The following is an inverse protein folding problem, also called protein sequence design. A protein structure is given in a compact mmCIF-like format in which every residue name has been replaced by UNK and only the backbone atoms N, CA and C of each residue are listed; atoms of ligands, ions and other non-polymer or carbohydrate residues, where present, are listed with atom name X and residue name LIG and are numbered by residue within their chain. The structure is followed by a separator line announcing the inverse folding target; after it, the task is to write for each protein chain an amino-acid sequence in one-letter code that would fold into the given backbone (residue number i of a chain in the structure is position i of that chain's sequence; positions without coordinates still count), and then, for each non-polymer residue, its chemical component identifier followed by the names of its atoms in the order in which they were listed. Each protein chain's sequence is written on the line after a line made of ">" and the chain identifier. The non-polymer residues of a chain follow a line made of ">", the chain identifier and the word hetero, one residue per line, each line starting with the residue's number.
data_IF_195306155797
#
_entry.id   IF_195306155797
#
_cell.length_a   1.000
_cell.length_b   1.000
_cell.length_c   1.000
_cell.angle_alpha   90.00
_cell.angle_beta   90.00
_cell.angle_gamma   90.00
#
_symmetry.space_group_name_H-M   'P 1'
#
loop_
_entity.id
_entity.type
_entity.pdbx_description
1 polymer ?
#
# COMPACT_ATOMS: atom_id res chain seq x y z
N UNK A 1 -6.45 -16.08 5.32
CA UNK A 1 -6.21 -17.63 4.16
C UNK A 1 -7.77 -18.20 4.87
N UNK A 2 -8.59 -18.09 3.51
CA UNK A 2 -9.89 -19.14 3.89
C UNK A 2 -9.49 -20.70 3.88
N UNK A 3 -9.51 -21.16 5.02
CA UNK A 3 -9.39 -22.46 5.00
C UNK A 3 -10.90 -23.37 4.09
N UNK A 4 -10.52 -23.66 2.85
CA UNK A 4 -11.36 -24.28 2.09
C UNK A 4 -11.50 -25.80 2.43
N UNK A 5 -12.46 -26.30 2.85
CA UNK A 5 -12.71 -27.83 3.90
C UNK A 5 -13.32 -28.29 1.63
N UNK A 6 -12.51 -29.46 1.32
CA UNK A 6 -12.98 -29.95 0.02
C UNK A 6 -13.92 -31.21 0.85
N UNK A 7 -14.50 -32.18 -0.15
CA UNK A 7 -15.44 -33.08 0.35
C UNK A 7 -14.27 -33.72 0.40
N UNK A 8 -13.05 -33.98 -0.69
CA UNK A 8 -12.00 -34.87 -0.19
C UNK A 8 -11.38 -34.65 1.36
N UNK A 9 -11.23 -33.50 1.62
CA UNK A 9 -11.05 -33.58 3.25
C UNK A 9 -11.57 -33.83 4.36
N UNK A 10 -12.99 -34.04 3.81
CA UNK A 10 -14.08 -35.30 4.76
C UNK A 10 -13.82 -36.15 4.96
N UNK A 11 -13.68 -36.72 3.81
CA UNK A 11 -13.36 -38.16 3.43
C UNK A 11 -12.14 -38.52 3.91
N UNK A 12 -11.32 -37.73 4.23
CA UNK A 12 -9.77 -38.15 4.94
C UNK A 12 -10.07 -38.18 6.03
N UNK A 13 -10.80 -37.32 6.51
CA UNK A 13 -11.49 -36.89 8.21
C UNK A 13 -11.99 -38.02 8.66
N UNK A 14 -12.78 -38.87 7.86
CA UNK A 14 -13.81 -40.10 7.82
C UNK A 14 -12.90 -41.68 8.29
N UNK A 15 -12.15 -41.41 7.34
CA UNK A 15 -10.64 -42.24 6.95
C UNK A 15 -9.62 -42.04 8.74
N UNK A 16 -9.80 -41.39 8.77
CA UNK A 16 -8.56 -40.88 10.07
C UNK A 16 -9.34 -41.08 11.24
N UNK A 17 -10.60 -41.45 11.57
CA UNK A 17 -11.59 -41.35 12.56
C UNK A 17 -11.84 -40.12 13.05
N UNK A 18 -12.02 -39.16 12.91
CA UNK A 18 -12.19 -37.67 12.96
C UNK A 18 -13.55 -37.68 12.57
N UNK A 19 -14.28 -37.91 12.37
CA UNK A 19 -15.96 -38.23 11.68
C UNK A 19 -16.01 -39.37 11.66
N UNK A 20 -17.94 -39.90 11.98
CA UNK A 20 -18.43 -41.10 12.08
C UNK A 20 -18.27 -41.24 10.53
N UNK A 21 -18.47 -42.74 9.63
CA UNK A 21 -19.12 -42.71 8.44
C UNK A 21 -20.79 -42.50 8.03
N UNK A 22 -20.62 -41.70 7.34
CA UNK A 22 -22.20 -41.08 7.05
C UNK A 22 -21.94 -39.51 7.23
N UNK A 23 -21.23 -39.09 8.39
CA UNK A 23 -21.18 -37.76 9.24
C UNK A 23 -20.66 -36.21 7.66
N UNK A 24 -19.74 -36.89 6.86
CA UNK A 24 -19.42 -36.44 6.11
C UNK A 24 -20.21 -36.09 5.11
N UNK A 25 -21.67 -36.57 4.59
CA UNK A 25 -22.52 -36.49 3.64
C UNK A 25 -23.70 -35.17 4.04
N UNK A 26 -23.89 -35.72 5.78
CA UNK A 26 -24.69 -34.54 6.37
C UNK A 26 -24.14 -33.02 6.80
N UNK A 27 -22.44 -33.45 6.98
CA UNK A 27 -22.01 -31.76 7.35
C UNK A 27 -21.75 -31.67 5.74
N UNK A 28 -21.05 -31.65 4.66
CA UNK A 28 -21.30 -31.70 3.28
C UNK A 28 -22.50 -30.51 3.15
N UNK A 29 -24.11 -31.57 3.30
CA UNK A 29 -25.50 -31.03 3.05
C UNK A 29 -25.57 -30.12 3.73
N UNK A 30 -24.93 -29.79 4.96
CA UNK A 30 -25.40 -28.58 5.90
C UNK A 30 -24.63 -27.18 5.63
N UNK A 31 -23.49 -27.34 5.19
CA UNK A 31 -21.97 -26.47 4.27
C UNK A 31 -22.87 -25.96 3.13
N UNK A 32 -23.69 -26.64 1.76
CA UNK A 32 -24.66 -26.97 0.69
C UNK A 32 -25.45 -25.87 1.16
N UNK A 33 -26.58 -25.87 2.63
CA UNK A 33 -27.69 -25.49 2.88
C UNK A 33 -27.34 -23.59 3.39
N UNK A 34 -25.80 -23.79 3.33
CA UNK A 34 -25.96 -21.76 3.94
C UNK A 34 -25.87 -21.51 2.50
N UNK A 35 -26.66 -20.62 2.30
CA UNK A 35 -26.66 -19.81 0.98
C UNK A 35 -25.45 -19.31 0.43
N UNK A 36 -25.30 -19.44 -0.65
CA UNK A 36 -24.24 -18.73 -1.36
C UNK A 36 -23.89 -17.28 -1.71
N UNK A 37 -24.31 -16.76 -0.33
CA UNK A 37 -23.89 -15.10 0.21
C UNK A 37 -22.59 -15.17 -0.60
N UNK A 38 -21.72 -15.48 -1.17
CA UNK A 38 -20.31 -15.25 -1.66
C UNK A 38 -20.72 -14.85 -2.89
N UNK A 39 -21.12 -15.26 -3.70
CA UNK A 39 -21.63 -14.54 -5.06
C UNK A 39 -22.25 -13.41 -5.76
N UNK A 40 -23.46 -13.02 -4.68
CA UNK A 40 -23.84 -11.33 -4.37
C UNK A 40 -23.19 -10.18 -3.44
N UNK A 41 -22.34 -10.91 -2.75
CA UNK A 41 -21.75 -10.04 -2.03
C UNK A 41 -20.73 -9.44 -2.94
N UNK A 42 -20.15 -10.56 -3.65
CA UNK A 42 -18.81 -10.37 -4.65
C UNK A 42 -19.07 -9.16 -5.90
N UNK A 43 -20.40 -9.41 -6.23
CA UNK A 43 -20.09 -8.34 -7.69
C UNK A 43 -20.68 -6.95 -6.77
N UNK A 44 -21.69 -6.94 -5.46
CA UNK A 44 -22.17 -5.74 -4.68
C UNK A 44 -21.16 -4.79 -4.49
N UNK A 45 -19.65 -6.01 -3.73
CA UNK A 45 -18.75 -5.19 -3.61
C UNK A 45 -18.02 -4.57 -4.33
N UNK A 46 -17.73 -5.24 -5.81
CA UNK A 46 -17.24 -4.41 -6.97
C UNK A 46 -18.03 -3.91 -7.43
N UNK A 47 -19.20 -3.59 -6.93
CA UNK A 47 -19.89 -2.20 -7.41
C UNK A 47 -19.68 -1.15 -6.80
N UNK A 48 -19.46 -1.39 -5.06
CA UNK A 48 -19.30 -0.17 -4.26
C UNK A 48 -17.70 0.17 -4.77
N UNK A 49 -16.86 -0.61 -5.04
CA UNK A 49 -15.40 -0.35 -5.28
C UNK A 49 -15.20 0.41 -6.61
N UNK A 50 -16.38 -0.13 -7.65
CA UNK A 50 -16.14 0.69 -8.85
C UNK A 50 -16.52 2.19 -8.79
N UNK A 51 -17.95 2.30 -8.23
CA UNK A 51 -18.45 3.61 -8.07
C UNK A 51 -17.60 4.42 -6.84
N UNK A 52 -16.80 3.94 -6.12
CA UNK A 52 -15.82 4.58 -5.78
C UNK A 52 -14.61 5.43 -6.33
N UNK A 53 -14.37 4.08 -7.58
CA UNK A 53 -13.40 4.87 -8.78
C UNK A 53 -14.04 5.75 -8.99
N UNK A 54 -14.97 5.62 -9.68
CA UNK A 54 -16.04 6.54 -11.04
C UNK A 54 -16.41 8.24 -9.77
N UNK A 55 -15.88 8.16 -8.63
CA UNK A 55 -16.50 9.37 -8.22
C UNK A 55 -15.43 9.78 -7.98
N UNK A 56 -13.67 8.81 -7.39
CA UNK A 56 -12.22 9.61 -7.44
C UNK A 56 -11.81 10.32 -8.66
N UNK A 57 -12.61 9.44 -10.02
CA UNK A 57 -11.91 9.74 -11.66
C UNK A 57 -12.62 11.02 -11.74
N UNK A 58 -14.35 10.83 -11.44
CA UNK A 58 -14.67 12.56 -11.64
C UNK A 58 -14.82 13.80 -11.06
N UNK A 59 -13.79 13.64 -9.84
CA UNK A 59 -13.42 14.66 -9.07
C UNK A 59 -11.67 15.01 -9.67
N UNK A 60 -10.97 13.69 -10.18
CA UNK A 60 -10.02 14.35 -11.14
C UNK A 60 -10.55 15.06 -12.26
N UNK A 61 -11.26 14.59 -12.88
CA UNK A 61 -11.81 15.41 -14.09
C UNK A 61 -12.48 17.35 -13.37
N UNK A 62 -13.08 17.26 -12.14
CA UNK A 62 -13.53 18.26 -11.57
C UNK A 62 -12.81 19.71 -11.11
N UNK A 63 -11.25 18.56 -11.08
CA UNK A 63 -9.70 19.48 -10.49
C UNK A 63 -9.53 20.02 -11.77
N UNK A 64 -9.61 19.15 -12.84
CA UNK A 64 -8.76 19.89 -14.27
C UNK A 64 -9.59 20.81 -15.31
N UNK A 65 -11.11 20.59 -15.52
CA UNK A 65 -11.86 21.55 -16.17
C UNK A 65 -12.48 22.37 -16.31
N UNK A 66 -13.36 21.81 -14.76
CA UNK A 66 -14.77 22.20 -14.20
C UNK A 66 -14.29 23.44 -13.40
N UNK A 67 -12.96 23.57 -12.57
CA UNK A 67 -12.25 24.21 -11.85
C UNK A 67 -11.88 25.64 -12.77
N UNK A 68 -11.33 24.81 -13.76
CA UNK A 68 -11.33 26.61 -14.60
C UNK A 68 -11.89 27.13 -15.17
N UNK A 69 -13.37 26.74 -15.09
CA UNK A 69 -14.74 27.49 -15.42
C UNK A 69 -15.35 28.32 -14.44
N UNK A 70 -15.10 27.72 -13.39
CA UNK A 70 -16.32 28.14 -11.64
C UNK A 70 -15.44 29.16 -10.81
N UNK A 71 -14.23 28.97 -10.82
CA UNK A 71 -13.75 29.74 -9.61
C UNK A 71 -13.36 28.75 -8.02
N UNK A 72 -12.51 29.63 -7.77
CA UNK A 72 -11.98 29.03 -6.64
C UNK A 72 -13.50 28.17 -4.93
N UNK A 73 -13.89 29.64 -4.98
CA UNK A 73 -14.78 29.15 -4.00
C UNK A 73 -16.41 28.55 -4.71
N UNK A 74 -16.17 28.22 -5.95
CA UNK A 74 -17.33 27.13 -6.48
C UNK A 74 -16.54 25.74 -6.73
N UNK A 75 -15.25 25.87 -6.39
CA UNK A 75 -14.49 24.36 -6.16
C UNK A 75 -14.77 24.11 -4.64
N UNK A 76 -14.36 25.04 -3.14
CA UNK A 76 -14.64 25.05 -2.45
C UNK A 76 -16.12 24.64 -1.74
N UNK A 77 -17.09 24.84 -2.81
CA UNK A 77 -18.27 24.44 -1.87
C UNK A 77 -18.61 23.33 -2.49
N UNK A 78 -18.40 22.94 -3.60
CA UNK A 78 -18.60 21.76 -4.00
C UNK A 78 -18.19 20.46 -3.18
N UNK A 79 -16.32 20.66 -2.90
CA UNK A 79 -15.75 19.69 -2.16
C UNK A 79 -16.01 19.41 -1.17
N UNK A 80 -16.83 20.58 -0.65
CA UNK A 80 -16.86 20.58 1.13
C UNK A 80 -18.49 20.03 1.11
N UNK A 81 -19.54 20.28 0.38
CA UNK A 81 -20.69 19.78 0.24
C UNK A 81 -20.22 17.88 0.22
N UNK A 82 -19.13 17.36 -0.89
CA UNK A 82 -19.02 16.05 -0.85
C UNK A 82 -18.66 15.58 0.01
N UNK A 83 -17.78 15.86 0.74
CA UNK A 83 -17.20 15.50 2.04
C UNK A 83 -17.83 15.23 2.82
N UNK A 84 -19.13 16.45 3.29
CA UNK A 84 -20.21 16.72 4.36
C UNK A 84 -21.54 15.29 3.71
N UNK A 85 -21.59 15.00 2.74
CA UNK A 85 -22.95 14.23 2.49
C UNK A 85 -22.16 12.56 2.18
N UNK A 86 -20.40 12.64 1.44
CA UNK A 86 -20.17 11.13 1.64
C UNK A 86 -20.01 10.48 2.85
N UNK A 87 -19.19 11.42 4.07
CA UNK A 87 -19.36 11.04 5.02
C UNK A 87 -20.43 11.06 6.29
N UNK A 88 -21.68 11.96 5.31
CA UNK A 88 -23.14 11.87 6.33
C UNK A 88 -23.56 10.24 5.99
N UNK A 89 -23.56 10.03 4.64
CA UNK A 89 -24.05 8.76 4.03
C UNK A 89 -22.89 7.33 4.49
N UNK A 90 -21.67 7.65 5.38
CA UNK A 90 -20.82 6.54 5.19
C UNK A 90 -20.79 5.88 7.00
N UNK A 91 -21.29 6.94 7.49
CA UNK A 91 -21.96 7.15 8.90
C UNK A 91 -23.13 6.27 9.10
N UNK A 92 -23.93 6.71 7.99
CA UNK A 92 -25.30 6.07 8.10
C UNK A 92 -25.41 4.68 7.57
N UNK A 93 -24.78 4.35 6.72
CA UNK A 93 -24.57 2.83 6.31
C UNK A 93 -23.87 1.95 7.29
N UNK A 94 -22.74 2.99 7.72
CA UNK A 94 -22.06 2.00 9.09
C UNK A 94 -22.98 1.54 10.36
N UNK A 95 -23.65 2.88 10.38
CA UNK A 95 -25.17 2.76 11.35
C UNK A 95 -25.87 1.07 11.14
N UNK A 96 -26.15 1.00 10.00
CA UNK A 96 -27.31 -0.10 9.26
C UNK A 96 -26.10 -1.59 9.09
N UNK A 97 -25.25 -1.22 9.85
CA UNK A 97 -24.06 -3.08 9.63
C UNK A 97 -23.80 -3.12 8.29
N UNK A 98 -23.68 -1.90 7.18
CA UNK A 98 -22.98 -2.08 6.37
C UNK A 98 -21.83 -1.32 6.40
N UNK A 99 -20.81 -2.28 7.08
CA UNK A 99 -19.07 -1.70 7.03
C UNK A 99 -18.25 -1.33 5.67
N UNK A 100 -18.60 -2.36 4.24
CA UNK A 100 -17.78 -1.80 3.36
C UNK A 100 -18.14 -1.07 2.37
N UNK A 101 -20.08 -0.77 2.48
CA UNK A 101 -20.24 0.20 1.42
C UNK A 101 -20.05 1.74 2.16
N UNK A 102 -19.97 1.73 3.79
CA UNK A 102 -19.78 2.87 4.72
C UNK A 102 -18.06 2.97 4.61
N UNK A 103 -17.33 2.48 4.27
CA UNK A 103 -15.96 2.79 4.90
C UNK A 103 -15.10 2.81 3.37
N UNK A 104 -15.98 2.47 2.38
CA UNK A 104 -15.94 2.69 0.91
C UNK A 104 -15.80 4.47 0.76
N UNK A 105 -17.23 5.28 0.76
CA UNK A 105 -17.66 5.81 0.82
C UNK A 105 -16.97 7.00 2.22
N UNK A 106 -16.21 6.45 3.23
CA UNK A 106 -15.35 7.55 4.14
C UNK A 106 -14.31 7.36 3.02
N UNK A 107 -13.37 6.31 2.91
CA UNK A 107 -12.21 6.50 1.87
C UNK A 107 -12.35 7.40 0.54
N UNK A 108 -13.86 7.74 0.20
CA UNK A 108 -13.51 8.58 -1.16
C UNK A 108 -13.80 9.99 -0.43
N UNK A 109 -14.37 10.08 0.89
CA UNK A 109 -14.48 11.46 1.61
C UNK A 109 -13.33 12.05 1.82
N UNK A 110 -12.19 10.86 1.95
CA UNK A 110 -10.98 10.95 2.71
C UNK A 110 -10.25 11.72 1.39
N UNK A 111 -10.02 11.36 -0.08
CA UNK A 111 -9.74 11.42 -1.33
C UNK A 111 -9.53 12.86 -1.44
N UNK A 112 -11.08 13.89 -0.83
CA UNK A 112 -11.43 14.81 -1.75
C UNK A 112 -10.47 15.86 -1.02
N UNK A 113 -10.30 15.78 0.47
CA UNK A 113 -9.76 16.38 1.05
C UNK A 113 -8.96 17.61 0.70
N UNK A 114 -7.72 17.05 -0.15
CA UNK A 114 -6.80 17.79 -1.16
C UNK A 114 -7.55 18.89 -1.40
N UNK A 115 -8.52 18.60 -2.06
CA UNK A 115 -9.07 19.30 -3.04
C UNK A 115 -9.82 21.16 -2.23
N UNK A 116 -10.17 20.79 -1.00
CA UNK A 116 -10.90 21.65 -0.15
C UNK A 116 -9.56 22.58 0.29
N UNK A 117 -8.33 21.77 0.69
CA UNK A 117 -7.28 22.64 0.95
C UNK A 117 -6.50 23.69 0.46
N UNK A 118 -6.87 23.26 -1.38
CA UNK A 118 -6.07 23.61 -2.21
C UNK A 118 -7.00 24.58 -2.74
N UNK A 119 -8.32 24.75 -2.67
CA UNK A 119 -9.28 25.71 -3.00
C UNK A 119 -8.75 27.17 -1.99
N UNK A 120 -8.65 26.61 -0.19
CA UNK A 120 -8.34 27.53 0.61
C UNK A 120 -7.32 28.30 0.40
N UNK A 121 -6.22 27.78 -0.01
CA UNK A 121 -4.71 27.98 -0.35
C UNK A 121 -4.58 29.14 -1.33
N UNK A 122 -5.59 28.94 -2.41
CA UNK A 122 -5.82 29.86 -3.34
C UNK A 122 -6.42 30.96 -2.96
N UNK A 123 -7.66 30.54 -2.48
CA UNK A 123 -8.44 31.75 -1.75
C UNK A 123 -8.02 32.82 -0.55
N UNK A 124 -6.68 32.07 0.17
CA UNK A 124 -6.02 32.89 1.59
C UNK A 124 -5.02 33.76 0.21
N UNK A 125 -4.77 32.84 -0.70
CA UNK A 125 -3.17 33.49 -1.39
C UNK A 125 -2.25 33.10 -1.37
N UNK A 126 -1.97 32.01 -0.19
CA UNK A 126 -0.73 31.56 0.08
C UNK A 126 -0.11 30.39 -1.04
N UNK A 127 -1.52 30.45 -2.59
CA UNK A 127 -0.89 29.75 -3.98
C UNK A 127 -0.79 30.98 -4.67
N UNK A 128 0.32 31.05 -5.61
CA UNK A 128 0.91 32.27 -6.39
C UNK A 128 -0.60 32.40 -7.65
N UNK A 129 -1.66 33.39 -7.71
CA UNK A 129 -2.50 33.62 -8.52
C UNK A 129 -1.78 33.83 -10.28
N UNK A 130 -0.66 34.55 -9.92
CA UNK A 130 0.11 34.43 -11.41
C UNK A 130 0.31 32.80 -12.24
N UNK A 131 -1.09 32.88 -12.89
CA UNK A 131 -1.09 31.56 -13.80
C UNK A 131 0.13 32.02 -15.10
N UNK A 132 0.30 33.32 -14.75
CA UNK A 132 1.36 33.56 -16.28
C UNK A 132 3.06 33.68 -16.00
N UNK A 133 3.60 33.01 -16.73
CA UNK A 133 5.15 32.82 -16.67
C UNK A 133 5.88 34.61 -16.49
N UNK A 134 6.58 34.22 -15.70
CA UNK A 134 8.11 35.39 -16.04
C UNK A 134 8.98 34.89 -14.74
N UNK A 135 8.81 33.99 -14.05
CA UNK A 135 9.85 33.61 -13.10
C UNK A 135 10.11 32.11 -12.62
N UNK A 136 10.36 30.87 -13.43
CA UNK A 136 10.30 29.86 -13.27
C UNK A 136 10.76 29.20 -11.81
N UNK A 137 11.78 29.79 -11.25
CA UNK A 137 12.30 29.40 -10.14
C UNK A 137 11.48 29.70 -8.88
N UNK A 138 10.65 30.99 -8.82
CA UNK A 138 10.37 31.11 -7.74
C UNK A 138 8.35 30.15 -7.40
N UNK A 139 8.31 30.15 -8.17
CA UNK A 139 6.81 29.53 -8.55
C UNK A 139 6.59 28.17 -8.19
N UNK A 140 8.17 27.38 -8.63
CA UNK A 140 7.75 25.97 -7.93
C UNK A 140 8.16 25.76 -5.91
N UNK A 141 9.04 26.44 -5.52
CA UNK A 141 9.31 26.95 -4.39
C UNK A 141 7.68 26.80 -3.35
N UNK A 142 7.05 27.60 -3.87
CA UNK A 142 5.79 28.23 -3.34
C UNK A 142 4.40 27.35 -3.33
N UNK A 143 4.56 27.01 -4.96
CA UNK A 143 3.88 25.68 -5.59
C UNK A 143 3.93 24.30 -4.36
N UNK A 144 5.48 23.86 -3.90
CA UNK A 144 5.72 22.69 -3.95
C UNK A 144 5.72 23.03 -1.96
N UNK A 145 5.33 23.68 -1.51
CA UNK A 145 4.86 24.56 -0.32
C UNK A 145 3.07 24.23 0.30
N UNK A 146 2.95 23.99 -0.93
CA UNK A 146 1.20 23.57 -0.68
C UNK A 146 0.74 22.37 -1.29
N UNK A 147 1.58 21.65 -1.73
CA UNK A 147 0.92 19.85 -1.94
C UNK A 147 1.71 19.55 -0.30
N UNK A 148 2.56 20.18 0.37
CA UNK A 148 2.95 19.24 1.26
C UNK A 148 1.70 19.50 2.71
N UNK A 149 0.93 20.70 2.60
CA UNK A 149 -0.31 20.92 3.33
C UNK A 149 -1.78 20.16 2.79
N UNK A 150 -1.50 19.79 1.79
CA UNK A 150 -2.68 19.01 1.18
C UNK A 150 -2.26 17.76 1.78
N UNK A 151 -1.28 17.33 1.56
CA UNK A 151 -0.89 15.89 2.19
C UNK A 151 -1.06 15.44 3.55
N UNK A 152 -0.32 16.66 3.97
CA UNK A 152 -0.62 16.59 5.92
C UNK A 152 -1.98 16.78 6.28
N UNK A 153 -2.87 17.54 5.91
CA UNK A 153 -4.74 17.70 6.11
C UNK A 153 -5.24 16.00 5.84
N UNK A 154 -4.73 15.86 4.70
CA UNK A 154 -5.05 14.51 4.11
C UNK A 154 -4.78 13.04 4.96
N UNK A 155 -3.89 13.43 5.73
CA UNK A 155 -3.51 12.33 6.46
C UNK A 155 -4.18 12.72 8.20
N UNK A 156 -4.09 13.62 8.28
CA UNK A 156 -5.11 14.32 9.34
C UNK A 156 -6.51 13.99 9.51
N UNK A 157 -6.96 14.27 8.23
CA UNK A 157 -8.40 13.68 7.82
C UNK A 157 -8.42 12.25 7.76
N UNK A 158 -8.07 11.44 7.15
CA UNK A 158 -7.76 10.12 7.39
C UNK A 158 -8.04 9.47 8.88
N UNK A 159 -7.48 10.15 9.50
CA UNK A 159 -7.23 9.87 10.85
C UNK A 159 -8.29 9.75 12.17
N UNK A 160 -8.77 11.03 11.65
CA UNK A 160 -10.15 11.54 12.16
C UNK A 160 -11.12 10.56 11.34
N UNK A 161 -11.55 9.82 10.04
CA UNK A 161 -12.33 9.52 9.62
C UNK A 161 -12.09 7.74 10.35
N UNK A 162 -10.69 7.49 10.57
CA UNK A 162 -10.58 5.81 11.12
C UNK A 162 -10.96 6.02 12.40
N UNK A 163 -11.33 6.92 13.35
CA UNK A 163 -11.90 7.05 14.15
C UNK A 163 -13.60 6.93 14.36
N UNK A 164 -13.90 7.69 13.05
CA UNK A 164 -15.21 7.66 13.27
C UNK A 164 -15.61 6.11 12.26
N UNK A 165 -14.92 5.49 11.02
CA UNK A 165 -15.24 4.49 10.76
C UNK A 165 -14.06 4.03 10.93
N UNK A 166 -14.05 2.66 11.44
CA UNK A 166 -12.83 1.46 11.61
C UNK A 166 -12.74 1.08 10.44
N UNK A 167 -12.69 0.99 9.07
CA UNK A 167 -12.34 0.23 7.79
C UNK A 167 -10.72 0.69 7.28
N UNK A 168 -10.43 -0.70 6.79
CA UNK A 168 -9.03 -0.90 6.38
C UNK A 168 -8.53 -0.49 5.32
N UNK A 169 -9.67 -0.10 4.41
CA UNK A 169 -9.52 0.82 2.82
C UNK A 169 -9.61 2.58 3.18
N UNK A 170 -9.82 3.14 4.68
CA UNK A 170 -9.03 4.48 4.96
C UNK A 170 -8.02 4.67 4.62
N UNK A 171 -7.15 3.74 4.87
CA UNK A 171 -5.86 3.56 4.98
C UNK A 171 -4.96 4.23 3.51
N UNK A 172 -5.49 3.32 2.79
CA UNK A 172 -5.37 4.02 0.75
C UNK A 172 -5.33 5.30 0.97
N UNK A 173 -6.19 6.16 1.10
CA UNK A 173 -6.04 7.57 0.76
C UNK A 173 -4.48 8.11 1.68
N UNK A 174 -4.84 7.77 2.92
CA UNK A 174 -3.52 8.18 3.73
C UNK A 174 -2.10 7.56 3.30
N UNK A 175 -2.15 5.92 2.65
CA UNK A 175 -1.13 5.59 2.67
C UNK A 175 -0.54 6.82 1.21
N UNK A 176 -1.45 7.01 0.15
CA UNK A 176 -1.47 7.80 -1.26
C UNK A 176 -0.89 9.30 -0.64
N UNK A 177 -1.61 9.86 0.05
CA UNK A 177 -0.66 11.48 0.46
C UNK A 177 0.58 11.18 1.52
N UNK A 178 0.68 10.29 2.08
CA UNK A 178 1.94 9.91 2.40
C UNK A 178 3.16 9.69 1.66
N UNK A 179 2.81 9.02 0.58
CA UNK A 179 4.01 8.58 -0.21
C UNK A 179 4.16 9.74 -1.37
N UNK A 180 3.01 10.84 -1.78
CA UNK A 180 3.15 11.88 -2.57
C UNK A 180 4.17 13.12 -1.36
N UNK A 181 3.64 12.92 -0.05
CA UNK A 181 4.48 14.02 1.31
C UNK A 181 5.94 13.91 0.86
N UNK A 182 6.41 12.02 0.77
CA UNK A 182 8.02 12.08 0.73
C UNK A 182 8.53 12.97 -0.75
N UNK A 183 7.78 13.01 -1.13
CA UNK A 183 8.44 13.54 -2.67
C UNK A 183 8.41 15.40 -2.32
N UNK A 184 7.55 15.76 -1.64
CA UNK A 184 7.00 16.81 -1.81
C UNK A 184 8.06 17.74 -0.42
N UNK A 185 8.40 16.87 0.50
CA UNK A 185 9.30 17.04 1.65
C UNK A 185 10.86 17.58 1.32
N UNK A 186 11.16 17.39 0.81
CA UNK A 186 12.27 17.77 -0.08
C UNK A 186 12.72 18.94 -0.35
N UNK A 187 11.62 19.87 -1.00
CA UNK A 187 11.84 21.16 -1.06
C UNK A 187 12.10 22.09 0.85
N UNK A 188 11.57 21.37 1.61
CA UNK A 188 11.15 21.87 2.85
C UNK A 188 12.21 21.44 3.78
N UNK A 189 13.04 20.24 3.38
CA UNK A 189 14.51 20.19 3.66
C UNK A 189 16.09 20.30 3.37
N UNK A 190 15.56 20.70 2.13
CA UNK A 190 17.04 21.18 1.41
C UNK A 190 16.91 22.90 1.32
N UNK A 191 15.49 23.45 1.03
CA UNK A 191 15.29 24.77 0.33
C UNK A 191 15.38 24.80 -1.17
N UNK A 192 14.01 25.34 -1.57
CA UNK A 192 15.17 25.18 -3.52
C UNK A 192 15.79 26.30 -3.78
N UNK A 193 17.29 26.00 -4.73
CA UNK A 193 16.72 24.55 -5.37
C UNK A 193 17.55 23.52 -4.96
N UNK A 194 17.09 22.07 -4.82
CA UNK A 194 17.56 21.03 -4.77
C UNK A 194 17.51 20.21 -5.68
N UNK A 195 18.63 19.34 -5.72
CA UNK A 195 19.00 18.35 -6.88
C UNK A 195 17.83 17.01 -6.85
N UNK A 196 17.81 16.07 -7.85
CA UNK A 196 17.00 14.95 -7.96
C UNK A 196 17.75 13.96 -6.85
N UNK A 197 18.99 14.21 -6.70
CA UNK A 197 19.65 12.80 -5.87
C UNK A 197 19.02 13.30 -4.25
N UNK A 198 19.24 14.73 -4.15
CA UNK A 198 18.30 15.26 -2.77
C UNK A 198 17.06 14.69 -2.60
N UNK A 199 16.05 14.78 -3.52
CA UNK A 199 14.57 13.90 -3.34
C UNK A 199 14.83 12.72 -3.38
N UNK A 200 15.83 11.77 -4.13
CA UNK A 200 15.52 10.35 -4.00
C UNK A 200 16.01 10.20 -2.59
N UNK A 201 17.25 10.89 -1.72
CA UNK A 201 17.57 10.80 -0.57
C UNK A 201 16.24 11.07 0.77
N UNK A 202 15.64 11.84 0.51
CA UNK A 202 14.34 12.50 1.13
C UNK A 202 13.59 11.11 1.02
N UNK A 203 13.14 10.71 -0.23
CA UNK A 203 12.18 9.56 -0.16
C UNK A 203 12.43 8.30 0.40
N UNK A 204 13.73 7.79 -0.19
CA UNK A 204 14.65 6.85 0.78
C UNK A 204 14.36 6.76 2.01
N UNK A 205 15.03 7.62 2.92
CA UNK A 205 14.59 8.29 4.53
C UNK A 205 13.20 8.09 5.23
N UNK A 206 12.81 8.66 4.30
CA UNK A 206 11.15 9.04 4.73
C UNK A 206 10.35 7.60 4.60
N UNK A 207 10.56 6.99 3.46
CA UNK A 207 10.54 5.53 3.45
C UNK A 207 10.40 4.68 4.00
N UNK A 208 11.56 4.98 4.59
CA UNK A 208 12.38 3.72 5.99
C UNK A 208 12.02 3.94 7.34
N UNK A 209 11.72 5.68 7.54
CA UNK A 209 10.73 5.83 8.85
C UNK A 209 9.15 5.52 8.71
N UNK A 210 8.64 5.56 7.50
CA UNK A 210 7.56 4.97 7.51
C UNK A 210 7.08 3.54 7.80
N UNK A 211 8.12 3.06 7.57
CA UNK A 211 8.01 1.35 6.95
C UNK A 211 8.47 1.33 8.69
N UNK A 212 9.02 1.70 9.58
CA UNK A 212 8.89 1.37 10.76
C UNK A 212 8.12 1.83 11.84
N UNK A 213 7.47 3.12 11.33
CA UNK A 213 6.00 3.60 11.72
C UNK A 213 4.85 2.51 12.09
N UNK A 214 4.48 1.86 10.66
CA UNK A 214 3.76 1.03 9.87
C UNK A 214 4.33 -0.27 11.04
N UNK A 215 5.38 -0.93 10.89
CA UNK A 215 5.96 -2.23 11.44
C UNK A 215 5.55 -2.38 13.09
N UNK A 216 5.93 -0.66 13.76
CA UNK A 216 5.49 -0.71 15.00
C UNK A 216 3.98 -0.84 15.11
N UNK A 217 2.78 -0.17 14.65
CA UNK A 217 1.78 -0.45 14.51
C UNK A 217 0.66 -1.55 14.16
N UNK A 218 1.56 -2.45 13.67
CA UNK A 218 1.03 -3.44 12.97
C UNK A 218 1.14 -4.49 13.97
N UNK A 219 -0.05 -5.43 13.81
CA UNK A 219 -0.41 -6.41 15.20
C UNK A 219 -1.26 -5.68 16.17
N UNK A 220 -1.26 -4.54 16.10
CA UNK A 220 -2.22 -4.06 17.13
C UNK A 220 -3.59 -3.51 17.23
N UNK A 221 -4.19 -3.97 15.79
CA UNK A 221 -5.44 -4.12 15.52
C UNK A 221 -5.37 -5.41 15.10
N UNK A 222 -7.25 -5.96 15.23
CA UNK A 222 -7.52 -6.70 14.25
C UNK A 222 -7.92 -7.25 13.23
N UNK A 223 -7.94 -6.21 11.97
CA UNK A 223 -8.04 -5.89 10.85
C UNK A 223 -6.61 -4.99 10.71
N UNK A 224 -6.45 -5.23 9.36
CA UNK A 224 -4.93 -4.82 8.47
C UNK A 224 -4.89 -3.94 8.25
N UNK A 225 -4.95 -2.50 8.91
CA UNK A 225 -4.45 -1.35 8.58
C UNK A 225 -3.29 -0.96 7.66
N UNK A 226 -2.20 -1.67 8.63
CA UNK A 226 -0.58 -1.79 7.99
C UNK A 226 -0.28 -2.04 6.52
N UNK A 227 -1.43 -2.66 5.75
CA UNK A 227 -0.97 -3.06 4.32
C UNK A 227 -0.61 -1.81 3.76
N UNK A 228 -1.76 -0.47 3.63
CA UNK A 228 -1.46 0.26 2.70
C UNK A 228 -0.40 1.07 3.07
N UNK A 229 -0.40 1.64 4.54
CA UNK A 229 0.77 2.27 4.92
C UNK A 229 2.10 1.40 4.21
N UNK A 230 2.22 -0.19 4.55
CA UNK A 230 3.66 -0.85 3.89
C UNK A 230 3.88 -0.54 2.47
N UNK A 231 2.79 -0.34 1.77
CA UNK A 231 2.63 0.15 0.31
C UNK A 231 3.19 1.15 -0.18
N UNK A 232 2.83 2.30 0.57
CA UNK A 232 3.40 3.42 0.65
C UNK A 232 5.21 3.85 1.30
N UNK A 233 5.20 3.14 2.31
CA UNK A 233 6.89 3.46 2.69
C UNK A 233 7.84 2.51 1.79
N UNK A 234 7.18 1.17 1.32
CA UNK A 234 7.89 0.53 -0.19
C UNK A 234 8.01 1.30 -1.61
N UNK A 235 7.11 1.96 -1.50
CA UNK A 235 7.02 2.44 -3.07
C UNK A 235 7.67 3.72 -2.44
N UNK A 236 7.79 4.81 -1.88
CA UNK A 236 8.84 5.78 -1.21
C UNK A 236 10.56 4.78 -1.19
N UNK A 237 10.69 4.51 -0.24
CA UNK A 237 12.12 3.95 0.02
C UNK A 237 12.58 3.04 -1.41
N UNK A 238 11.89 1.93 -1.58
CA UNK A 238 12.32 0.94 -2.90
C UNK A 238 12.40 2.29 -4.14
N UNK A 239 11.51 3.18 -4.26
CA UNK A 239 11.52 4.01 -5.49
C UNK A 239 12.74 5.02 -5.40
N UNK A 240 13.12 5.35 -4.05
CA UNK A 240 14.19 6.30 -3.84
C UNK A 240 15.80 5.11 -3.76
N UNK A 241 15.53 4.79 -3.44
CA UNK A 241 16.90 3.40 -3.70
C UNK A 241 16.87 3.04 -5.08
N UNK A 242 16.06 2.38 -5.77
CA UNK A 242 16.24 1.83 -7.19
C UNK A 242 16.85 3.12 -8.36
N UNK A 243 16.22 4.63 -7.88
CA UNK A 243 16.51 5.44 -8.97
C UNK A 243 17.74 5.87 -8.50
N UNK A 244 18.36 6.09 -7.54
CA UNK A 244 19.48 6.46 -6.89
C UNK A 244 20.58 5.50 -8.38
N UNK A 245 21.53 6.41 -8.75
CA UNK A 245 21.99 5.72 -9.60
C UNK A 245 23.52 5.57 -8.71
N UNK A 246 24.36 3.99 -8.72
CA UNK A 246 25.62 3.67 -8.29
C UNK A 246 26.72 3.80 -9.35
N UNK A 247 27.41 4.37 -9.36
CA UNK A 247 28.32 3.88 -10.66
C UNK A 247 29.52 2.81 -10.15
N UNK A 248 29.15 2.45 -9.37
CA UNK A 248 30.44 1.17 -8.36
C UNK A 248 29.43 0.31 -8.84
N UNK A 249 30.09 -1.09 -8.97
CA UNK A 249 30.28 -2.47 -8.81
C UNK A 249 29.37 -2.77 -7.43
N UNK A 250 29.91 -1.97 -6.43
CA UNK A 250 29.54 -2.44 -5.15
C UNK A 250 28.34 -2.29 -4.69
N UNK A 251 27.63 -0.84 -4.88
CA UNK A 251 26.93 -0.45 -4.78
C UNK A 251 25.73 -1.45 -5.36
N UNK A 252 25.36 -1.52 -6.64
CA UNK A 252 25.10 -2.31 -7.21
C UNK A 252 24.60 -3.86 -6.41
N UNK A 253 26.04 -4.55 -6.46
CA UNK A 253 25.57 -6.14 -5.35
C UNK A 253 25.03 -5.29 -3.57
N UNK A 254 25.48 -4.19 -3.38
CA UNK A 254 24.54 -4.01 -2.37
C UNK A 254 22.58 -4.01 -2.24
N UNK A 255 22.71 -3.21 -3.73
CA UNK A 255 21.19 -2.75 -3.70
C UNK A 255 20.91 -3.93 -4.13
N UNK A 256 21.56 -5.31 -4.76
CA UNK A 256 20.59 -6.27 -4.34
C UNK A 256 20.32 -7.11 -3.49
N UNK A 257 21.34 -6.50 -2.84
CA UNK A 257 21.53 -7.29 -1.00
C UNK A 257 20.26 -6.58 -0.19
N UNK A 258 19.83 -5.46 -0.63
CA UNK A 258 18.89 -4.76 -0.09
C UNK A 258 17.86 -5.69 -0.22
N UNK A 259 17.45 -5.79 -1.84
CA UNK A 259 16.75 -6.95 -2.22
C UNK A 259 16.08 -7.66 -1.95
N UNK A 260 16.87 -8.79 -1.17
CA UNK A 260 17.45 -9.95 -1.08
C UNK A 260 16.41 -9.72 0.25
N UNK A 261 17.01 -8.62 0.98
CA UNK A 261 16.75 -8.61 2.84
C UNK A 261 15.38 -8.14 2.67
N UNK A 262 14.79 -7.32 1.58
CA UNK A 262 13.73 -7.46 1.66
C UNK A 262 12.36 -8.54 1.16
N UNK A 263 12.97 -9.34 0.62
CA UNK A 263 12.63 -11.13 0.26
C UNK A 263 12.62 -11.83 1.85
N UNK A 264 13.61 -11.43 2.10
CA UNK A 264 13.82 -12.43 3.72
C UNK A 264 12.52 -11.87 4.83
N UNK A 265 12.30 -10.65 4.80
CA UNK A 265 11.66 -9.50 5.68
C UNK A 265 9.87 -9.87 5.38
N UNK A 266 10.30 -10.29 3.92
CA UNK A 266 8.67 -10.34 3.75
C UNK A 266 7.84 -11.82 4.11
N UNK A 267 9.46 -12.79 4.41
CA UNK A 267 8.48 -14.46 5.19
C UNK A 267 8.64 -13.77 6.54
N UNK A 268 9.67 -13.44 6.57
CA UNK A 268 9.45 -12.94 8.05
C UNK A 268 8.29 -12.30 8.79
N UNK A 269 7.80 -11.15 8.09
CA UNK A 269 6.53 -10.64 8.48
C UNK A 269 5.42 -11.16 7.69
N UNK A 270 5.14 -11.78 6.94
CA UNK A 270 4.38 -12.52 6.29
C UNK A 270 3.67 -12.02 5.46
N UNK A 271 4.32 -10.62 4.44
CA UNK A 271 3.42 -10.11 4.41
C UNK A 271 3.71 -9.88 2.50
N UNK A 272 3.26 -10.06 1.87
CA UNK A 272 4.27 -10.80 0.26
C UNK A 272 4.26 -9.16 -0.51
N UNK A 273 3.63 -7.84 0.18
CA UNK A 273 3.98 -6.53 -0.50
C UNK A 273 5.86 -6.57 -0.85
N UNK A 274 6.18 -6.60 0.42
CA UNK A 274 7.82 -6.90 0.47
C UNK A 274 8.26 -7.84 -0.67
N UNK A 275 7.54 -8.82 -0.86
CA UNK A 275 8.32 -10.40 -1.71
C UNK A 275 8.39 -9.28 -3.37
N UNK A 276 7.00 -8.27 -3.79
CA UNK A 276 6.92 -8.06 -5.10
C UNK A 276 7.88 -6.90 -4.96
N UNK A 277 8.53 -6.11 -4.26
CA UNK A 277 9.17 -5.30 -4.22
C UNK A 277 10.81 -5.67 -4.37
N UNK A 278 11.02 -6.80 -3.83
CA UNK A 278 12.34 -7.45 -3.73
C UNK A 278 12.82 -7.84 -4.53
N UNK A 279 11.75 -8.83 -5.49
CA UNK A 279 11.69 -9.79 -6.81
C UNK A 279 12.09 -8.73 -7.33
N UNK A 280 11.15 -7.36 -7.83
CA UNK A 280 11.34 -6.73 -8.44
C UNK A 280 12.89 -5.92 -8.96
N UNK A 281 13.38 -5.50 -7.71
CA UNK A 281 14.48 -5.32 -7.63
C UNK A 281 15.80 -5.73 -8.00
N UNK A 282 16.08 -6.83 -7.28
CA UNK A 282 16.74 -8.35 -8.10
C UNK A 282 16.46 -8.73 -9.21
N UNK A 283 15.33 -8.79 -10.03
CA UNK A 283 15.03 -8.68 -11.88
C UNK A 283 15.88 -7.54 -11.99
N UNK A 284 15.56 -5.98 -11.62
CA UNK A 284 16.32 -5.16 -12.16
C UNK A 284 17.72 -5.31 -12.09
N UNK A 285 18.48 -6.09 -11.09
CA UNK A 285 20.22 -6.10 -10.47
C UNK A 285 20.08 -7.03 -11.86
N UNK A 286 19.50 -8.45 -11.87
CA UNK A 286 19.56 -9.21 -12.78
C UNK A 286 20.21 -8.67 -14.43
N UNK A 287 19.04 -7.87 -14.90
CA UNK A 287 19.09 -7.31 -15.63
C UNK A 287 20.17 -6.29 -16.37
N UNK A 288 20.87 -5.29 -15.55
CA UNK A 288 22.16 -4.86 -15.14
C UNK A 288 22.73 -5.40 -16.02
N UNK A 289 22.63 -6.85 -14.69
CA UNK A 289 23.94 -7.72 -14.90
C UNK A 289 24.25 -8.43 -16.23
N UNK A 290 23.01 -8.53 -17.20
CA UNK A 290 22.49 -9.38 -18.23
C UNK A 290 23.00 -8.35 -19.80
N UNK A 291 22.35 -6.88 -19.81
CA UNK A 291 22.96 -6.23 -20.58
C UNK A 291 23.93 -5.18 -20.66
N UNK A 292 24.80 -5.19 -19.33
CA UNK A 292 25.89 -4.69 -19.40
C UNK A 292 26.92 -5.27 -19.29
N UNK A 293 26.87 -6.56 -18.65
CA UNK A 293 27.90 -7.18 -18.04
C UNK A 293 28.37 -8.45 -18.88
N UNK A 294 26.68 -9.25 -19.06
CA UNK A 294 26.70 -10.13 -19.82
C UNK A 294 26.74 -10.26 -20.84
N UNK A 295 26.65 -8.98 -21.55
CA UNK A 295 25.69 -8.75 -22.92
C UNK A 295 25.90 -9.98 -24.17
N UNK A 296 27.11 -10.14 -24.23
CA UNK A 296 27.80 -11.03 -25.32
C UNK A 296 27.93 -12.97 -24.36
N UNK A 297 27.58 -13.15 -23.79
CA UNK A 297 27.25 -14.29 -23.12
C UNK A 297 26.03 -15.18 -22.80
N UNK A 298 26.34 -16.19 -24.43
CA UNK A 298 25.37 -17.13 -24.28
C UNK A 298 24.88 -18.09 -23.10
N UNK A 299 25.93 -18.15 -22.06
CA UNK A 299 26.14 -18.83 -21.10
C UNK A 299 24.89 -18.07 -19.43
N UNK A 300 25.07 -17.07 -19.84
CA UNK A 300 24.35 -16.14 -18.77
C UNK A 300 22.82 -16.57 -18.56
N UNK A 301 22.11 -16.83 -19.90
CA UNK A 301 20.79 -17.33 -20.02
C UNK A 301 20.51 -18.96 -19.04
N UNK A 302 21.62 -19.17 -19.54
CA UNK A 302 21.51 -20.92 -18.98
C UNK A 302 21.66 -21.00 -17.21
N UNK A 303 22.69 -20.63 -17.17
CA UNK A 303 22.74 -20.04 -15.33
C UNK A 303 21.91 -19.45 -14.82
N UNK A 304 21.28 -18.51 -15.02
CA UNK A 304 20.45 -18.00 -15.20
C UNK A 304 19.06 -18.88 -14.63
N UNK A 305 18.61 -19.59 -15.57
CA UNK A 305 17.79 -20.64 -15.81
C UNK A 305 17.88 -22.05 -14.45
N UNK A 306 19.06 -21.84 -14.44
CA UNK A 306 19.39 -22.84 -13.11
C UNK A 306 19.21 -22.68 -11.67
N UNK A 307 19.83 -21.11 -11.82
CA UNK A 307 19.68 -20.31 -10.36
C UNK A 307 18.23 -20.19 -10.06
N UNK A 308 17.26 -20.36 -10.99
CA UNK A 308 15.70 -19.58 -11.02
C UNK A 308 14.97 -21.35 -10.79
N UNK A 309 15.66 -22.21 -11.19
CA UNK A 309 15.11 -23.81 -10.70
C UNK A 309 15.49 -24.32 -9.66
N UNK A 310 16.79 -23.35 -9.31
CA UNK A 310 17.17 -24.06 -7.46
C UNK A 310 16.24 -23.02 -6.42
N UNK A 311 16.11 -21.82 -7.18
CA UNK A 311 15.24 -21.02 -6.50
C UNK A 311 13.45 -21.40 -5.88
N UNK A 312 13.29 -22.10 -7.49
CA UNK A 312 11.90 -22.54 -7.19
C UNK A 312 11.84 -24.42 -6.64
N UNK A 313 12.91 -24.78 -6.41
CA UNK A 313 13.43 -26.08 -5.52
C UNK A 313 13.30 -25.86 -4.04
N UNK A 314 14.31 -24.66 -3.88
CA UNK A 314 13.95 -24.19 -2.35
C UNK A 314 12.63 -23.90 -2.03
N UNK A 315 12.05 -23.10 -3.21
CA UNK A 315 10.28 -22.79 -2.63
C UNK A 315 9.50 -23.79 -2.20
N UNK A 316 9.77 -24.64 -3.15
CA UNK A 316 9.51 -26.00 -2.92
C UNK A 316 9.63 -26.54 -1.60
N UNK A 317 10.97 -26.87 -1.46
CA UNK A 317 11.20 -27.03 0.02
C UNK A 317 10.84 -26.63 1.36
N UNK A 318 10.68 -25.33 1.12
CA UNK A 318 10.55 -24.39 2.19
C UNK A 318 9.13 -24.72 2.13
N UNK A 319 8.07 -25.10 1.44
CA UNK A 319 6.43 -24.99 0.82
C UNK A 319 6.42 -26.51 2.38
N UNK A 320 7.35 -27.27 2.29
CA UNK A 320 6.89 -28.64 2.92
C UNK A 320 7.86 -28.43 4.62
N UNK A 321 8.38 -27.91 4.57
CA UNK A 321 8.61 -26.80 6.26
C UNK A 321 8.60 -25.78 6.72
N UNK A 322 7.41 -25.41 5.92
CA UNK A 322 6.75 -23.53 5.97
C UNK A 322 6.73 -23.44 7.94
N UNK A 323 5.95 -24.06 8.65
CA UNK A 323 5.51 -24.21 9.56
C UNK A 323 6.55 -24.41 10.65
N UNK A 324 7.33 -25.57 10.52
CA UNK A 324 8.65 -25.42 11.62
C UNK A 324 10.09 -24.40 11.18
N UNK A 325 10.12 -24.04 10.36
CA UNK A 325 10.98 -22.98 9.84
C UNK A 325 10.57 -21.51 10.81
N UNK A 326 9.12 -21.58 10.30
CA UNK A 326 8.57 -20.43 10.78
C UNK A 326 8.36 -20.25 12.15
N UNK A 327 8.05 -21.40 12.75
CA UNK A 327 8.15 -21.18 14.94
C UNK A 327 9.79 -21.20 15.10
N UNK A 328 11.03 -21.88 14.22
CA UNK A 328 12.45 -22.18 14.74
C UNK A 328 12.86 -20.42 14.63
N UNK A 329 12.57 -19.97 13.55
CA UNK A 329 12.89 -18.56 13.10
C UNK A 329 12.57 -17.45 14.59
N UNK A 330 10.79 -17.67 15.23
CA UNK A 330 10.72 -17.02 15.88
C UNK A 330 11.05 -17.81 17.24
N UNK A 331 11.79 -18.99 17.69
CA UNK A 331 12.39 -19.20 18.94
C UNK A 331 13.74 -18.47 19.26
N UNK A 332 14.60 -18.15 17.68
CA UNK A 332 15.75 -17.47 17.80
C UNK A 332 15.73 -15.91 18.04
N UNK A 333 14.13 -15.79 17.95
CA UNK A 333 14.41 -13.76 17.96
C UNK A 333 14.04 -13.50 19.36
N UNK A 334 14.99 -12.60 19.98
CA UNK A 334 15.11 -12.36 21.39
C UNK A 334 13.60 -11.73 22.18
N UNK A 335 12.87 -12.28 22.79
CA UNK A 335 11.28 -11.59 23.80
C UNK A 335 11.59 -10.57 23.86
N UNK A 336 12.49 -9.59 23.83
CA UNK A 336 12.64 -8.39 24.03
C UNK A 336 11.62 -7.26 22.14
N UNK A 337 12.24 -8.23 21.30
CA UNK A 337 11.83 -8.01 19.78
C UNK A 337 10.34 -8.13 19.86
N UNK A 338 9.93 -9.47 20.02
CA UNK A 338 8.78 -10.18 20.09
C UNK A 338 7.19 -9.01 20.77
N UNK A 339 8.21 -8.44 21.94
CA UNK A 339 7.87 -7.92 22.89
C UNK A 339 7.45 -6.59 22.08
N UNK A 340 8.30 -6.11 21.64
CA UNK A 340 8.11 -4.76 20.69
C UNK A 340 7.62 -4.62 19.49
N UNK A 341 7.11 -5.98 18.92
CA UNK A 341 6.97 -5.81 17.61
C UNK A 341 5.47 -7.14 17.39
N UNK A 342 4.38 -6.71 17.65
CA UNK A 342 3.25 -7.29 17.76
C UNK A 342 3.11 -7.72 16.48
N UNK A 343 3.75 -7.37 15.33
CA UNK A 343 3.46 -7.80 14.09
C UNK A 343 4.07 -9.40 13.67
N UNK A 344 5.04 -9.60 14.38
CA UNK A 344 5.59 -11.33 14.26
C UNK A 344 4.74 -12.20 15.44
N UNK A 345 3.90 -11.75 16.31
CA UNK A 345 2.99 -12.27 16.94
C UNK A 345 2.27 -13.74 16.30
N UNK A 346 1.45 -13.17 15.26
CA UNK A 346 0.81 -14.28 14.21
C UNK A 346 0.92 -14.98 12.99
#
# INVERSE_FOLDING_TARGET
>A
MTDRIDAKDLARAVQAGVLQPGQDQALLAFLRQQPATRGSLQLAHAAFYFGALLIMGAMGWLLNEAWMRIGDWALLAIASLYILLLTGLALHLQRRGQAVAGGVLAAVAVSIVPLVVFAIERLVGWWPLDDGQTDYHDYYAYVRGGWLLMEAATVVAGLLMLRLVPYPFIAMPIAVALWFMSMDLSAWVYGAPFTWEQRLTVSLWFGLGLLVVVLLVDGRTRQDYAHWGYLAGLAAFWGGLTLMESESELGKAFYCLINLGLMAIAILLRRPVFMVFGALGVAAYLGYLSYEVFANSLLFPVVLTLIGLGVIGLGLAYQKRREHLSQSARECLPQWLLAALPALRN
#
